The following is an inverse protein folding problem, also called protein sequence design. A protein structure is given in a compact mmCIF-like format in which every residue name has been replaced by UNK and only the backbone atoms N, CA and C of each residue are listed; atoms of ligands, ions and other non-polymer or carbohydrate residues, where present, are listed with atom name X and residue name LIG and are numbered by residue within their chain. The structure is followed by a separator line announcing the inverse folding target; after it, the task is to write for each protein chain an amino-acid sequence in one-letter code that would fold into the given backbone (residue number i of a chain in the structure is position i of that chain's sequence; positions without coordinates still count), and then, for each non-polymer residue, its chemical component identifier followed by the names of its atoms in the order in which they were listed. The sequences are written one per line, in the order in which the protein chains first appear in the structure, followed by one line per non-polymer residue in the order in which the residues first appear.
data_IF_094236745779
#
_entry.id   IF_094236745779
#
_cell.length_a   1.000
_cell.length_b   1.000
_cell.length_c   1.000
_cell.angle_alpha   90.00
_cell.angle_beta   90.00
_cell.angle_gamma   90.00
#
_symmetry.space_group_name_H-M   'P 1'
#
loop_
_entity.id
_entity.type
_entity.pdbx_description
1 polymer ?
#
# COMPACT_ATOMS: atom_id res chain seq x y z
N UNK A 1 -21.59 -6.47 -26.69
CA UNK A 1 -20.80 -7.63 -27.26
C UNK A 1 -19.57 -8.27 -26.54
N UNK A 2 -19.63 -9.28 -26.65
CA UNK A 2 -19.11 -10.17 -25.73
C UNK A 2 -17.32 -9.30 -24.97
N UNK A 3 -17.48 -9.93 -23.54
CA UNK A 3 -16.21 -10.19 -23.23
C UNK A 3 -15.03 -10.74 -23.75
N UNK A 4 -13.87 -10.71 -24.11
CA UNK A 4 -12.83 -11.49 -24.66
C UNK A 4 -11.85 -11.32 -23.33
N UNK A 5 -11.35 -12.46 -22.49
CA UNK A 5 -10.31 -12.72 -21.77
C UNK A 5 -9.31 -13.22 -23.21
N UNK A 6 -8.61 -12.11 -23.75
CA UNK A 6 -7.31 -12.94 -23.82
C UNK A 6 -5.87 -12.27 -23.47
N UNK A 7 -5.02 -13.14 -22.39
CA UNK A 7 -3.78 -13.09 -22.56
C UNK A 7 -3.10 -12.10 -21.88
N UNK A 8 -2.52 -11.57 -20.87
CA UNK A 8 -2.04 -10.44 -20.19
C UNK A 8 -0.40 -10.45 -20.39
N UNK A 9 -0.27 -11.28 -21.41
CA UNK A 9 1.75 -11.85 -21.90
C UNK A 9 2.35 -10.47 -22.75
N UNK A 10 1.29 -10.19 -22.90
CA UNK A 10 2.18 -9.42 -24.59
C UNK A 10 2.31 -7.88 -23.96
N UNK A 11 2.18 -7.27 -23.33
CA UNK A 11 1.96 -5.69 -22.57
C UNK A 11 2.98 -5.43 -21.71
N UNK A 12 3.89 -6.09 -21.64
CA UNK A 12 5.05 -5.72 -20.69
C UNK A 12 6.10 -5.09 -21.49
N UNK A 13 6.42 -4.67 -22.48
CA UNK A 13 7.72 -4.08 -22.89
C UNK A 13 7.65 -2.50 -23.51
N UNK A 14 6.55 -1.79 -22.99
CA UNK A 14 6.79 -0.43 -22.92
C UNK A 14 6.66 0.34 -22.44
N UNK A 15 6.29 -0.15 -21.30
CA UNK A 15 6.28 1.02 -20.19
C UNK A 15 6.43 0.06 -19.13
N UNK A 16 7.33 0.70 -17.69
CA UNK A 16 7.43 -0.39 -16.78
C UNK A 16 6.60 -0.01 -15.39
N UNK A 17 6.33 -0.72 -15.04
CA UNK A 17 5.33 -0.83 -13.84
C UNK A 17 6.04 -0.96 -12.48
N UNK A 18 5.40 0.07 -11.13
CA UNK A 18 5.92 0.09 -10.20
C UNK A 18 5.53 -1.02 -9.14
N UNK A 19 6.38 -1.99 -8.71
CA UNK A 19 5.45 -3.17 -8.40
C UNK A 19 4.83 -3.00 -6.63
N UNK A 20 4.24 -3.38 -6.36
CA UNK A 20 3.86 -3.30 -4.91
C UNK A 20 3.88 -5.02 -4.50
N UNK A 21 4.96 -5.26 -3.39
CA UNK A 21 4.87 -6.49 -2.74
C UNK A 21 3.72 -6.30 -1.18
N UNK A 22 2.53 -5.63 -0.93
CA UNK A 22 2.34 -6.01 0.04
C UNK A 22 1.27 -7.26 0.39
N UNK A 23 1.71 -8.69 0.93
CA UNK A 23 0.73 -9.18 1.45
C UNK A 23 -0.38 -9.30 2.37
N UNK A 24 -1.17 -8.80 1.15
CA UNK A 24 -2.49 -7.82 2.16
C UNK A 24 -3.09 -9.69 2.98
N UNK A 25 -2.82 -9.51 4.38
CA UNK A 25 -3.99 -10.47 5.14
C UNK A 25 -5.22 -9.93 5.16
N UNK A 26 -6.02 -10.14 4.73
CA UNK A 26 -7.54 -10.10 4.10
C UNK A 26 -7.72 -9.68 2.90
N UNK A 27 -8.84 -11.12 2.49
CA UNK A 27 -9.08 -10.63 1.16
C UNK A 27 -10.09 -9.89 0.92
N UNK A 28 -10.02 -8.60 0.40
CA UNK A 28 -10.71 -7.61 0.37
C UNK A 28 -10.47 -7.10 -1.64
N UNK A 29 -11.60 -7.83 -1.81
CA UNK A 29 -11.69 -7.46 -3.26
C UNK A 29 -11.14 -6.32 -4.28
N UNK A 30 -10.11 -5.90 -4.68
CA UNK A 30 -10.01 -5.54 -6.18
C UNK A 30 -10.07 -3.93 -5.45
N UNK A 31 -8.96 -3.38 -5.57
CA UNK A 31 -9.39 -1.30 -5.49
C UNK A 31 -9.33 -1.02 -7.03
N UNK A 32 -10.28 -1.24 -7.70
CA UNK A 32 -10.21 -1.19 -9.12
C UNK A 32 -11.08 0.01 -9.46
N UNK A 33 -11.85 1.04 -8.78
CA UNK A 33 -12.05 2.38 -10.00
C UNK A 33 -11.78 3.63 -10.03
N UNK A 34 -11.16 4.32 -8.91
CA UNK A 34 -10.60 5.46 -9.00
C UNK A 34 -9.16 5.46 -9.68
N UNK A 35 -7.91 4.66 -8.86
CA UNK A 35 -6.91 4.45 -9.63
C UNK A 35 -6.30 4.14 -11.11
N UNK A 36 -7.85 3.45 -11.53
CA UNK A 36 -7.92 3.07 -13.23
C UNK A 36 -8.19 4.15 -13.85
N UNK A 37 -8.96 4.87 -13.49
CA UNK A 37 -9.16 6.42 -14.41
C UNK A 37 -8.07 7.21 -14.34
N UNK A 38 -7.61 7.57 -13.06
CA UNK A 38 -6.36 8.47 -12.88
C UNK A 38 -5.41 7.88 -13.81
N UNK A 39 -4.74 6.77 -13.83
CA UNK A 39 -3.89 6.09 -14.60
C UNK A 39 -4.02 6.62 -16.41
N UNK A 40 -5.55 5.76 -16.70
CA UNK A 40 -5.57 6.21 -18.20
C UNK A 40 -5.70 7.52 -18.60
N UNK A 41 -6.17 8.61 -17.53
CA UNK A 41 -5.62 10.18 -18.27
C UNK A 41 -4.20 10.29 -18.12
N UNK A 42 -3.67 10.17 -16.70
CA UNK A 42 -2.15 10.23 -16.96
C UNK A 42 -1.40 9.75 -18.21
N UNK A 43 -1.71 8.50 -18.70
CA UNK A 43 -1.08 7.66 -19.95
C UNK A 43 -1.49 8.54 -21.18
N UNK A 44 -3.05 8.60 -21.08
CA UNK A 44 -3.50 9.59 -22.51
C UNK A 44 -2.69 10.90 -22.73
N UNK A 45 -2.22 11.92 -21.54
CA UNK A 45 -1.84 13.13 -21.32
C UNK A 45 -0.42 12.44 -21.41
N UNK A 46 0.35 11.48 -21.52
CA UNK A 46 1.64 11.71 -21.30
C UNK A 46 2.51 12.26 -20.04
N UNK A 47 1.60 12.32 -19.10
CA UNK A 47 1.99 13.42 -18.12
C UNK A 47 2.93 12.57 -16.99
N UNK A 48 2.55 11.36 -17.31
CA UNK A 48 4.11 11.05 -16.28
C UNK A 48 3.67 8.71 -16.28
N UNK A 49 4.36 8.41 -15.96
CA UNK A 49 4.04 7.09 -15.88
C UNK A 49 3.10 6.78 -14.39
N UNK A 50 2.75 5.15 -14.28
CA UNK A 50 1.98 4.89 -13.43
C UNK A 50 3.00 4.98 -11.67
N UNK A 51 2.01 5.52 -10.73
CA UNK A 51 2.72 5.54 -9.67
C UNK A 51 2.05 4.11 -8.67
N UNK A 52 2.45 3.88 -7.63
CA UNK A 52 1.93 2.96 -6.44
C UNK A 52 0.10 4.00 -6.47
N UNK A 53 -0.73 2.93 -6.57
CA UNK A 53 -1.88 3.42 -6.28
C UNK A 53 -2.60 4.15 -5.02
N UNK A 54 -3.82 4.45 -5.24
CA UNK A 54 -4.42 5.04 -4.09
C UNK A 54 -4.75 4.68 -2.83
N UNK A 55 -4.65 5.34 -1.94
CA UNK A 55 -5.64 4.70 -0.85
C UNK A 55 -4.77 3.16 -0.62
N UNK A 56 -3.60 3.07 -0.45
CA UNK A 56 -3.34 1.32 0.41
C UNK A 56 -3.00 1.60 1.60
N UNK A 57 -3.99 0.75 1.96
CA UNK A 57 -4.26 0.72 3.54
C UNK A 57 -3.57 -0.36 4.32
N UNK A 58 -2.67 -0.39 5.54
CA UNK A 58 -1.91 -1.74 5.89
C UNK A 58 -2.88 -1.24 7.05
N UNK A 59 -3.61 -2.68 8.02
CA UNK A 59 -4.84 -2.59 8.63
C UNK A 59 -4.51 -4.30 9.61
N UNK A 60 -4.46 -4.06 10.77
CA UNK A 60 -4.35 -5.46 11.89
C UNK A 60 -4.96 -5.17 13.04
N UNK A 61 -5.51 -6.12 13.78
CA UNK A 61 -6.03 -5.93 15.16
C UNK A 61 -6.08 -7.59 15.79
N UNK A 62 -6.77 -7.41 16.66
CA UNK A 62 -7.20 -8.59 17.85
C UNK A 62 -8.49 -8.14 18.11
N UNK A 63 -9.41 -9.30 18.34
CA UNK A 63 -11.17 -9.45 18.85
C UNK A 63 -10.86 -9.32 20.04
N UNK A 64 -11.49 -8.89 20.83
CA UNK A 64 -11.42 -8.71 22.47
C UNK A 64 -11.53 -9.88 23.08
N UNK A 65 -11.35 -9.89 23.87
CA UNK A 65 -10.83 -11.30 25.08
C UNK A 65 -12.73 -11.40 25.05
N UNK A 66 -13.43 -13.06 25.19
CA UNK A 66 -14.24 -13.36 25.88
C UNK A 66 -14.53 -13.64 27.29
N UNK A 67 -15.62 -13.43 27.25
CA UNK A 67 -15.88 -13.31 28.58
C UNK A 67 -15.72 -15.03 29.11
N UNK A 68 -15.32 -15.86 30.03
CA UNK A 68 -15.48 -17.00 29.96
C UNK A 68 -17.01 -17.45 30.75
N UNK A 69 -17.41 -16.94 31.62
CA UNK A 69 -18.98 -17.12 32.12
C UNK A 69 -20.32 -16.38 31.13
N UNK A 70 -19.93 -15.59 30.76
CA UNK A 70 -21.38 -15.18 29.29
C UNK A 70 -20.91 -15.90 27.87
N UNK A 71 -19.90 -16.40 27.51
CA UNK A 71 -19.23 -16.46 26.37
C UNK A 71 -19.16 -14.85 25.38
N UNK A 72 -19.63 -13.90 26.01
CA UNK A 72 -19.89 -12.44 25.48
C UNK A 72 -18.37 -12.12 25.04
N UNK A 73 -18.38 -11.32 24.12
CA UNK A 73 -16.86 -10.26 23.68
C UNK A 73 -17.33 -8.64 24.89
N UNK A 74 -15.71 -8.92 25.89
CA UNK A 74 -15.80 -7.89 26.62
C UNK A 74 -15.58 -7.20 25.84
N UNK A 75 -15.91 -5.78 25.88
CA UNK A 75 -15.73 -4.23 25.29
C UNK A 75 -14.12 -3.99 25.26
N UNK A 76 -14.05 -3.00 24.47
CA UNK A 76 -12.72 -2.79 24.99
C UNK A 76 -11.40 -3.26 25.20
N UNK A 77 -11.29 -4.57 24.93
CA UNK A 77 -9.85 -5.49 25.07
C UNK A 77 -10.07 -5.90 23.88
N UNK A 78 -9.88 -5.85 22.90
CA UNK A 78 -9.02 -5.67 21.51
C UNK A 78 -8.75 -4.40 20.79
N UNK A 79 -8.25 -4.87 19.83
CA UNK A 79 -7.43 -3.39 19.18
C UNK A 79 -7.18 -3.54 17.81
N UNK A 80 -7.77 -2.28 17.09
CA UNK A 80 -7.46 -2.07 15.60
C UNK A 80 -6.64 -0.97 15.26
N UNK A 81 -5.85 -1.27 13.98
CA UNK A 81 -4.95 -0.59 13.95
C UNK A 81 -5.25 -0.56 12.13
N UNK A 82 -5.11 0.96 11.25
CA UNK A 82 -5.26 1.11 10.27
C UNK A 82 -4.07 2.07 9.84
N UNK A 83 -3.72 2.34 9.17
CA UNK A 83 -2.64 3.17 8.71
C UNK A 83 -2.53 3.05 6.72
N UNK A 84 -2.59 4.78 6.24
CA UNK A 84 -1.91 4.45 5.21
C UNK A 84 -0.58 4.07 4.73
N UNK A 85 -0.22 3.54 3.54
CA UNK A 85 1.72 2.99 3.56
C UNK A 85 1.66 4.19 2.18
N UNK A 86 2.82 4.49 2.26
CA UNK A 86 3.91 5.41 1.32
C UNK A 86 4.19 4.84 -0.44
N UNK A 87 4.43 4.57 -0.89
CA UNK A 87 4.53 4.18 -2.37
C UNK A 87 5.73 5.26 -3.00
N UNK A 88 5.97 4.83 -4.44
CA UNK A 88 6.79 5.70 -5.07
C UNK A 88 6.17 5.74 -5.96
N UNK A 89 6.25 7.07 -6.44
CA UNK A 89 5.65 8.03 -7.47
C UNK A 89 5.51 7.43 -9.22
N UNK A 90 5.18 7.81 -10.47
CA UNK A 90 5.43 7.45 -11.61
C UNK A 90 6.79 8.77 -11.99
N UNK A 91 7.62 8.65 -12.42
CA UNK A 91 8.62 9.07 -13.23
C UNK A 91 7.91 9.99 -14.87
N UNK A 92 8.45 11.24 -15.05
CA UNK A 92 7.64 11.50 -15.83
C UNK A 92 8.62 11.98 -17.09
N UNK A 93 8.41 13.18 -18.32
CA UNK A 93 9.87 13.81 -18.95
C UNK A 93 10.86 14.58 -18.58
N UNK A 94 11.43 14.18 -18.14
CA UNK A 94 12.62 14.75 -17.86
C UNK A 94 13.13 14.69 -16.27
N UNK A 95 12.74 13.32 -15.40
CA UNK A 95 12.26 13.69 -13.88
C UNK A 95 12.45 12.08 -13.51
N UNK A 96 12.67 11.42 -12.75
CA UNK A 96 12.70 10.28 -11.98
C UNK A 96 11.80 10.55 -10.99
N UNK A 97 11.05 9.29 -10.80
CA UNK A 97 10.19 9.30 -9.34
C UNK A 97 10.38 9.36 -8.36
N UNK A 98 9.48 9.59 -7.47
CA UNK A 98 10.23 9.86 -5.89
C UNK A 98 9.64 9.01 -4.99
N UNK A 99 10.80 8.53 -4.01
CA UNK A 99 10.16 7.07 -3.33
C UNK A 99 9.47 7.59 -1.96
N UNK A 100 8.95 6.72 -1.30
CA UNK A 100 8.40 6.84 -0.03
C UNK A 100 7.45 7.99 0.37
N UNK A 101 6.62 8.25 -0.91
CA UNK A 101 5.25 9.59 -1.28
C UNK A 101 3.93 8.91 -1.33
N UNK A 102 2.68 9.81 -0.56
CA UNK A 102 2.07 9.54 -1.22
C UNK A 102 1.74 10.13 -2.16
N UNK A 103 1.08 8.87 -3.05
CA UNK A 103 0.48 9.52 -4.69
C UNK A 103 -1.09 9.31 -4.68
N UNK A 104 -1.71 10.93 -5.41
CA UNK A 104 -2.99 10.74 -5.65
C UNK A 104 -3.59 10.92 -4.48
N UNK A 105 -3.13 11.28 -3.26
CA UNK A 105 -3.72 11.32 -2.08
C UNK A 105 -3.20 12.38 -1.28
N UNK A 106 -3.69 13.85 -1.44
CA UNK A 106 -2.62 14.89 -0.84
C UNK A 106 -3.12 15.33 0.78
N UNK A 107 -4.08 14.69 1.43
CA UNK A 107 -4.16 14.79 2.53
C UNK A 107 -4.00 14.08 3.94
N UNK A 108 -2.85 12.95 3.68
CA UNK A 108 -2.69 11.86 4.48
C UNK A 108 -1.20 11.99 4.60
N UNK A 109 -0.54 11.97 6.05
CA UNK A 109 0.75 11.54 6.43
C UNK A 109 0.74 10.48 7.65
N UNK A 110 1.75 9.69 7.02
CA UNK A 110 2.06 8.89 8.24
C UNK A 110 2.14 8.88 9.40
N UNK A 111 1.34 8.50 10.50
CA UNK A 111 1.94 8.23 11.78
C UNK A 111 3.28 8.14 11.95
N UNK A 112 4.05 8.70 12.80
CA UNK A 112 5.49 8.25 13.04
C UNK A 112 5.12 7.09 13.87
N UNK A 113 6.37 6.11 13.44
CA UNK A 113 6.01 4.44 13.57
C UNK A 113 6.51 4.24 14.83
N UNK A 114 6.76 5.40 15.48
CA UNK A 114 7.11 5.30 17.16
C UNK A 114 6.03 5.56 18.01
N UNK A 115 4.80 5.83 17.74
CA UNK A 115 3.69 5.69 18.25
C UNK A 115 2.93 4.57 17.98
N UNK A 116 3.14 3.67 17.29
CA UNK A 116 2.60 2.09 17.15
C UNK A 116 2.73 1.76 18.13
N UNK A 117 4.12 1.16 19.19
CA UNK A 117 4.18 0.84 19.92
C UNK A 117 4.01 1.67 21.16
N UNK A 118 3.63 2.70 21.25
CA UNK A 118 3.03 3.15 22.11
C UNK A 118 1.65 2.94 22.82
N UNK A 119 0.89 2.60 21.73
CA UNK A 119 -0.38 2.91 21.28
C UNK A 119 -0.85 1.75 21.45
N UNK A 120 -0.46 0.37 20.81
CA UNK A 120 -0.90 -1.04 20.68
C UNK A 120 -0.03 -1.96 20.88
N UNK A 121 -0.01 -3.49 21.42
CA UNK A 121 0.55 -4.16 22.17
C UNK A 121 1.91 -4.51 20.71
N UNK A 122 2.42 -4.07 19.86
CA UNK A 122 3.14 -4.66 18.92
C UNK A 122 4.49 -3.91 18.51
N UNK A 123 5.33 -4.71 18.34
CA UNK A 123 6.76 -4.51 18.06
C UNK A 123 6.84 -4.39 16.11
N UNK A 124 6.66 -2.78 15.62
CA UNK A 124 7.48 -2.61 14.42
C UNK A 124 9.07 -2.64 14.38
N UNK A 125 9.09 -4.04 13.45
CA UNK A 125 11.07 -4.64 13.12
C UNK A 125 11.42 -3.60 11.93
N UNK A 126 10.69 -3.36 10.96
CA UNK A 126 10.99 -2.47 9.72
C UNK A 126 10.36 -1.45 9.25
N UNK A 127 10.67 -0.33 9.41
CA UNK A 127 9.75 0.70 8.69
C UNK A 127 11.17 1.77 7.37
N UNK A 128 10.77 1.40 6.31
CA UNK A 128 12.35 1.54 5.40
C UNK A 128 11.69 1.85 3.95
N UNK A 129 12.50 2.39 3.14
CA UNK A 129 12.33 2.51 1.76
C UNK A 129 12.58 1.12 1.25
N UNK A 130 11.65 0.07 0.48
CA UNK A 130 11.63 -0.99 -0.58
C UNK A 130 12.79 -0.85 -2.03
N UNK A 131 14.27 -0.96 -1.35
CA UNK A 131 15.03 -1.35 -2.42
C UNK A 131 14.89 -1.63 -3.62
N UNK A 132 14.58 -1.78 -5.17
CA UNK A 132 14.49 -2.24 -6.28
C UNK A 132 13.18 -2.24 -6.73
N UNK A 133 12.06 -1.46 -5.86
CA UNK A 133 10.48 -1.86 -5.84
C UNK A 133 10.40 -1.09 -7.27
N UNK A 134 10.93 0.09 -7.74
CA UNK A 134 10.79 1.36 -8.56
C UNK A 134 10.27 0.84 -10.22
N UNK A 135 9.43 0.84 -10.89
CA UNK A 135 9.57 0.72 -11.85
C UNK A 135 10.55 1.10 -12.80
N UNK A 136 11.47 0.31 -14.03
CA UNK A 136 12.54 0.63 -14.61
C UNK A 136 12.55 1.49 -15.83
N UNK A 137 12.89 1.93 -16.26
CA UNK A 137 12.55 2.89 -17.22
C UNK A 137 13.91 3.98 -17.98
N UNK A 138 13.58 4.62 -18.90
CA UNK A 138 14.26 5.92 -19.46
C UNK A 138 14.46 6.96 -18.38
N UNK A 139 13.30 6.82 -17.65
CA UNK A 139 13.62 7.78 -15.83
C UNK A 139 12.50 6.55 -14.98
N UNK A 140 13.75 6.08 -13.49
CA UNK A 140 13.37 5.12 -12.98
C UNK A 140 11.96 6.00 -11.95
N UNK A 141 10.68 4.97 -11.99
CA UNK A 141 10.08 5.22 -11.16
C UNK A 141 10.32 5.41 -9.64
N UNK A 142 9.57 5.89 -8.47
CA UNK A 142 10.04 5.89 -7.37
C UNK A 142 10.09 4.09 -6.75
N UNK A 143 10.71 4.44 -5.26
CA UNK A 143 10.71 2.94 -4.82
C UNK A 143 9.18 3.13 -3.50
N UNK A 144 8.84 2.48 -3.33
CA UNK A 144 7.74 1.92 -2.55
C UNK A 144 8.23 1.62 -1.01
N UNK A 145 7.35 1.65 -0.17
CA UNK A 145 7.55 1.83 1.31
C UNK A 145 7.55 0.33 1.89
N UNK A 146 8.16 -0.10 2.73
CA UNK A 146 8.62 -1.57 3.58
C UNK A 146 7.57 -1.56 4.79
N UNK A 147 6.74 -2.10 5.57
CA UNK A 147 6.28 -2.11 6.78
C UNK A 147 6.44 -3.94 7.03
N UNK A 148 8.05 -4.06 7.68
CA UNK A 148 7.72 -5.92 8.36
C UNK A 148 7.05 -6.17 9.58
N UNK A 149 6.43 -6.74 9.74
CA UNK A 149 5.92 -7.46 11.00
C UNK A 149 5.98 -6.80 12.03
N UNK A 150 4.48 -6.72 12.77
CA UNK A 150 3.77 -6.84 14.31
C UNK A 150 4.36 -8.12 14.78
N UNK A 151 5.11 -7.94 15.69
CA UNK A 151 5.42 -9.25 16.48
C UNK A 151 4.66 -9.01 17.97
N UNK A 152 3.76 -9.80 18.50
CA UNK A 152 2.95 -9.35 19.58
C UNK A 152 3.86 -10.24 20.68
N UNK A 153 4.16 -9.63 21.55
CA UNK A 153 3.79 -9.48 23.14
C UNK A 153 5.20 -8.31 23.78
N UNK A 154 4.84 -7.42 24.21
CA UNK A 154 5.49 -6.71 25.43
C UNK A 154 5.43 -7.42 26.85
N UNK A 155 6.24 -8.34 27.06
CA UNK A 155 5.98 -8.93 28.14
C UNK A 155 6.16 -8.14 29.33
#
# INVERSE_FOLDING_TARGET
MHAITDNAEGLSSRFPFAHSAVFSIYHLKRPFVPAILTYVLIKAFAASAASQGDCNVVSFGIDGNIDAETGELIPYTGFGFCETTCGGSGAGPGWHGTSGVHVHMTNTKICDPEIIGKRYPVILRKFSIRDGSGGKGQWNGGEGGRWCRVVGRKD
#
